data_IF_252556195053
#
_entry.id   IF_252556195053
#
_cell.length_a   1.000
_cell.length_b   1.000
_cell.length_c   1.000
_cell.angle_alpha   90.00
_cell.angle_beta   90.00
_cell.angle_gamma   90.00
#
_symmetry.space_group_name_H-M   'P 1'
#
loop_
_entity.id
_entity.type
_entity.pdbx_description
1 polymer ?
#
# COMPACT_ATOMS: atom_id res chain seq x y z
N UNK A 1 -5.44 1.26 -2.07
CA UNK A 1 -5.07 0.23 -3.20
C UNK A 1 -5.36 -1.25 -2.57
N UNK A 2 -5.19 -1.89 -3.35
CA UNK A 2 -5.61 -3.61 -3.42
C UNK A 2 -4.72 -4.18 -2.34
N UNK A 3 -5.55 -5.44 -1.84
CA UNK A 3 -4.56 -6.04 -1.14
C UNK A 3 -3.69 -6.92 -2.08
N UNK A 4 -4.40 -7.49 -3.05
CA UNK A 4 -3.87 -8.24 -3.77
C UNK A 4 -2.32 -8.17 -4.52
N UNK A 5 -2.42 -6.64 -4.98
CA UNK A 5 -1.35 -5.37 -5.63
C UNK A 5 -0.33 -5.58 -4.09
N UNK A 6 -0.19 -5.51 -3.21
CA UNK A 6 0.56 -5.59 -1.85
C UNK A 6 1.26 -7.09 -1.88
N UNK A 7 0.58 -7.93 -1.16
CA UNK A 7 0.53 -9.20 -0.94
C UNK A 7 1.19 -10.11 -2.32
N UNK A 8 0.58 -9.92 -3.55
CA UNK A 8 0.70 -11.25 -4.70
C UNK A 8 2.45 -11.61 -4.92
N UNK A 9 2.76 -12.80 -4.83
CA UNK A 9 4.32 -13.14 -4.74
C UNK A 9 4.69 -12.67 -5.95
N UNK A 10 4.33 -12.41 -7.43
CA UNK A 10 4.77 -12.27 -8.49
C UNK A 10 5.83 -11.08 -7.93
N UNK A 11 7.04 -11.14 -8.53
CA UNK A 11 8.27 -9.84 -8.26
C UNK A 11 8.27 -9.13 -9.81
N UNK A 12 7.62 -9.42 -10.53
CA UNK A 12 8.13 -8.73 -11.63
C UNK A 12 6.47 -7.95 -12.36
N UNK A 13 5.67 -8.03 -11.14
CA UNK A 13 4.09 -7.17 -10.96
C UNK A 13 4.78 -5.39 -10.57
N UNK A 14 4.58 -5.21 -11.83
CA UNK A 14 4.46 -3.56 -11.79
C UNK A 14 3.94 -2.66 -10.42
N UNK A 15 2.87 -3.56 -10.36
CA UNK A 15 1.79 -3.05 -9.61
C UNK A 15 1.79 -3.28 -8.28
N UNK A 16 2.50 -4.69 -8.10
CA UNK A 16 3.18 -5.01 -6.55
C UNK A 16 4.25 -3.86 -6.33
N UNK A 17 5.39 -3.61 -7.64
CA UNK A 17 6.22 -2.72 -6.62
C UNK A 17 5.68 -1.16 -6.64
N UNK A 18 4.61 -0.92 -7.43
CA UNK A 18 4.44 0.65 -7.25
C UNK A 18 4.10 0.39 -5.46
N UNK A 19 2.52 -0.28 -5.67
CA UNK A 19 2.14 -0.88 -4.27
C UNK A 19 2.84 -0.96 -2.74
N UNK A 20 4.07 -1.46 -2.77
CA UNK A 20 5.36 -1.86 -2.21
C UNK A 20 5.92 -0.42 -1.70
N UNK A 21 6.30 0.44 -2.80
CA UNK A 21 6.95 1.42 -2.42
C UNK A 21 5.47 2.59 -1.91
N UNK A 22 4.60 2.39 -2.71
CA UNK A 22 3.44 3.51 -1.31
C UNK A 22 3.48 3.49 0.12
N UNK A 23 3.06 2.18 0.26
CA UNK A 23 3.52 1.61 1.69
C UNK A 23 4.64 1.90 2.16
N UNK A 24 5.67 2.08 2.41
CA UNK A 24 7.11 2.07 2.36
C UNK A 24 7.51 3.64 2.40
N UNK A 25 6.82 4.51 2.18
CA UNK A 25 6.64 5.87 1.14
C UNK A 25 5.65 7.01 2.47
N UNK A 26 5.05 6.23 3.47
CA UNK A 26 3.35 6.52 3.66
C UNK A 26 2.97 7.43 2.54
N UNK A 27 2.63 7.04 1.65
CA UNK A 27 2.06 7.78 0.37
C UNK A 27 0.50 6.73 0.45
N UNK A 28 0.53 5.76 0.89
CA UNK A 28 -1.03 4.64 0.78
C UNK A 28 -1.58 4.99 2.17
N UNK A 29 -3.08 5.55 2.03
CA UNK A 29 -3.78 5.58 3.16
C UNK A 29 -4.98 4.52 3.22
N UNK A 30 -5.18 3.58 2.15
CA UNK A 30 -6.28 2.54 2.67
C UNK A 30 -5.72 1.22 1.94
N UNK A 31 -5.52 0.33 2.15
CA UNK A 31 -5.49 -1.31 1.87
C UNK A 31 -6.88 -2.00 1.48
N UNK A 32 -7.28 -2.21 0.52
CA UNK A 32 -8.74 -2.59 0.53
C UNK A 32 -9.02 -4.33 -0.04
N UNK A 33 -10.17 -5.06 -0.08
CA UNK A 33 -9.54 -6.57 -0.99
C UNK A 33 -9.95 -6.40 -2.71
N UNK A 34 -10.47 -5.01 -2.39
CA UNK A 34 -11.16 -4.94 -4.26
C UNK A 34 -11.80 -6.41 -4.78
N UNK A 35 -12.56 -6.75 -3.88
CA UNK A 35 -13.01 -8.06 -4.16
C UNK A 35 -14.58 -8.21 -5.01
N UNK A 36 -14.64 -8.24 -6.48
CA UNK A 36 -15.79 -8.47 -6.85
C UNK A 36 -16.95 -9.41 -7.08
N UNK A 37 -16.04 -11.04 -6.88
CA UNK A 37 -16.52 -12.00 -6.51
C UNK A 37 -16.06 -13.17 -6.12
N UNK A 38 -16.71 -14.09 -4.93
CA UNK A 38 -15.90 -15.11 -4.06
C UNK A 38 -15.62 -16.15 -4.76
N UNK A 39 -15.56 -16.34 -6.30
CA UNK A 39 -15.03 -17.47 -7.09
C UNK A 39 -13.41 -16.85 -6.90
N UNK A 40 -13.33 -16.01 -7.40
CA UNK A 40 -12.34 -15.31 -7.90
C UNK A 40 -11.15 -15.10 -6.82
N UNK A 41 -9.77 -16.33 -7.11
CA UNK A 41 -8.60 -16.23 -5.71
C UNK A 41 -7.91 -15.09 -5.96
N UNK A 42 -8.43 -14.07 -4.61
CA UNK A 42 -7.26 -12.57 -4.59
C UNK A 42 -7.13 -12.98 -3.35
N UNK A 43 -5.82 -12.10 -3.03
CA UNK A 43 -5.43 -12.11 -1.44
C UNK A 43 -6.35 -11.68 -0.68
N UNK A 44 -6.59 -12.17 0.53
CA UNK A 44 -7.68 -11.79 1.77
C UNK A 44 -6.93 -10.30 2.03
N UNK A 45 -7.93 -9.74 2.84
CA UNK A 45 -7.40 -8.36 3.14
C UNK A 45 -6.64 -8.75 4.68
N UNK A 46 -6.75 -9.67 5.66
CA UNK A 46 -5.76 -9.79 6.05
C UNK A 46 -4.33 -10.69 5.85
N UNK A 47 -4.18 -11.07 4.30
CA UNK A 47 -3.42 -11.35 3.25
C UNK A 47 -2.38 -9.72 3.26
N UNK A 48 -2.97 -8.80 2.65
CA UNK A 48 -3.07 -7.80 2.46
C UNK A 48 -1.87 -7.04 3.86
N UNK A 49 -3.00 -7.10 5.09
CA UNK A 49 -1.90 -6.40 5.85
C UNK A 49 -0.92 -6.85 6.27
N UNK A 50 -0.44 -8.80 6.65
CA UNK A 50 0.17 -9.03 6.38
C UNK A 50 1.61 -8.92 6.03
N UNK A 51 1.54 -8.23 4.54
CA UNK A 51 2.07 -7.44 3.68
C UNK A 51 2.46 -6.16 3.72
N UNK A 52 1.74 -5.03 4.40
CA UNK A 52 2.38 -3.95 4.89
C UNK A 52 3.01 -4.12 6.28
N UNK A 53 2.41 -4.83 7.10
CA UNK A 53 3.38 -5.18 8.25
C UNK A 53 4.70 -5.80 8.07
N UNK A 54 5.26 -6.38 6.90
CA UNK A 54 6.66 -6.82 6.55
C UNK A 54 7.78 -5.75 5.69
N UNK A 55 6.63 -4.64 5.71
CA UNK A 55 7.16 -3.23 4.71
C UNK A 55 7.41 -2.34 5.76
N UNK A 56 6.26 -1.98 6.55
CA UNK A 56 6.01 -0.82 7.63
C UNK A 56 5.23 -1.47 8.92
N UNK A 57 5.63 -2.15 9.46
CA UNK A 57 4.82 -2.34 10.91
C UNK A 57 3.91 -1.81 11.73
N UNK A 58 4.33 -0.26 11.87
CA UNK A 58 4.15 0.54 12.01
C UNK A 58 2.72 1.27 11.24
N UNK A 59 2.47 0.93 9.90
CA UNK A 59 1.34 1.71 8.97
C UNK A 59 0.42 0.59 9.37
N UNK A 60 0.89 -0.70 9.01
CA UNK A 60 -0.18 -1.77 8.56
C UNK A 60 -1.67 -1.95 9.30
N UNK A 61 -2.13 -1.62 10.44
CA UNK A 61 -3.10 -1.49 11.41
C UNK A 61 -3.38 -0.21 10.29
N UNK A 62 -3.08 0.99 11.10
CA UNK A 62 -3.22 2.49 10.46
C UNK A 62 -4.09 2.61 9.12
N UNK A 63 -3.34 1.36 8.03
CA UNK A 63 -3.81 1.47 6.30
C UNK A 63 -5.26 0.22 6.35
N UNK A 64 -6.02 -0.48 7.68
CA UNK A 64 -6.65 -1.83 7.11
C UNK A 64 -8.07 -1.08 8.41
N UNK A 65 -7.53 -0.49 9.28
CA UNK A 65 -8.39 -0.69 10.50
C UNK A 65 -8.49 1.14 10.67
N UNK A 66 -7.31 1.82 10.68
CA UNK A 66 -7.70 3.40 11.52
C UNK A 66 -8.17 4.42 10.43
N UNK A 67 -7.49 4.57 9.01
CA UNK A 67 -8.14 5.07 8.16
C UNK A 67 -9.27 4.74 7.31
N UNK A 68 -9.51 3.50 6.86
CA UNK A 68 -10.63 3.39 7.05
C UNK A 68 -11.80 3.77 7.58
N UNK A 69 -11.70 3.68 9.01
CA UNK A 69 -12.66 4.04 9.83
C UNK A 69 -13.13 5.51 9.88
N UNK A 70 -11.99 6.20 10.26
CA UNK A 70 -11.92 7.89 9.83
C UNK A 70 -12.90 8.28 8.78
N UNK A 71 -12.28 7.52 7.32
CA UNK A 71 -12.92 7.96 6.18
C UNK A 71 -14.61 7.61 6.32
N UNK A 72 -14.84 6.23 6.86
CA UNK A 72 -16.79 5.79 7.05
C UNK A 72 -17.21 6.69 7.80
N UNK A 73 -16.64 7.34 8.70
CA UNK A 73 -17.07 8.19 9.67
C UNK A 73 -17.17 10.30 9.25
N UNK A 74 -16.60 10.23 8.23
CA UNK A 74 -16.31 11.59 7.41
C UNK A 74 -15.57 12.47 8.32
N UNK A 75 -14.79 12.01 8.93
CA UNK A 75 -13.72 12.56 10.06
C UNK A 75 -12.44 12.69 9.21
N UNK A 76 -11.32 13.56 10.06
CA UNK A 76 -10.29 13.79 9.25
C UNK A 76 -9.33 12.66 9.96
N UNK A 77 -8.75 12.40 8.83
CA UNK A 77 -7.45 10.81 9.05
C UNK A 77 -6.46 11.33 10.19
N UNK A 78 -6.48 10.06 10.84
CA UNK A 78 -5.66 10.66 12.13
C UNK A 78 -4.14 10.50 11.28
N UNK A 79 -3.23 10.83 12.31
CA UNK A 79 -1.82 10.79 11.66
C UNK A 79 -1.09 9.77 11.33
N UNK A 80 -0.48 9.78 10.14
CA UNK A 80 -0.11 8.34 9.78
C UNK A 80 1.52 8.07 10.64
N UNK A 81 1.05 6.98 11.41
CA UNK A 81 2.74 6.81 11.81
C UNK A 81 3.89 6.52 11.06
N UNK A 82 4.57 7.04 11.34
CA UNK A 82 5.94 7.35 10.86
C UNK A 82 6.96 6.44 11.57
N UNK A 83 7.21 5.38 10.08
CA UNK A 83 8.41 4.40 10.06
C UNK A 83 9.61 4.59 9.80
N UNK A 84 10.60 4.04 10.34
CA UNK A 84 12.05 4.13 10.88
C UNK A 84 12.52 4.17 9.33
N UNK A 85 11.77 4.54 8.12
CA UNK A 85 12.34 4.79 7.11
C UNK A 85 13.21 5.82 6.07
N UNK A 86 13.99 6.67 6.91
CA UNK A 86 15.39 7.41 6.71
C UNK A 86 16.06 7.04 5.81
N UNK A 87 15.62 6.47 4.56
CA UNK A 87 16.15 6.24 3.58
C UNK A 87 16.29 7.84 2.89
N UNK A 88 17.25 8.30 2.62
CA UNK A 88 17.80 9.33 2.01
C UNK A 88 17.81 8.95 0.71
N UNK A 89 16.33 10.16 -0.13
CA UNK A 89 16.45 9.60 -1.81
C UNK A 89 17.32 10.56 -2.15
N UNK A 90 18.52 10.01 -2.52
CA UNK A 90 19.43 10.41 -3.98
C UNK A 90 18.28 10.77 -5.24
N UNK A 91 18.59 11.74 -6.43
CA UNK A 91 17.67 12.10 -7.42
C UNK A 91 17.47 11.08 -7.94
N UNK A 92 16.19 10.67 -8.31
CA UNK A 92 15.32 9.76 -9.10
C UNK A 92 16.01 10.68 -10.74
N UNK A 93 17.39 10.47 -11.30
CA UNK A 93 16.93 10.77 -13.19
C UNK A 93 16.41 9.93 -13.67
N UNK A 94 15.48 10.25 -14.33
CA UNK A 94 14.77 9.16 -15.22
C UNK A 94 14.34 10.19 -16.06
N UNK A 95 14.70 10.14 -17.17
CA UNK A 95 15.34 11.09 -18.58
C UNK A 95 13.64 10.45 -19.27
N UNK A 96 12.44 11.37 -19.48
CA UNK A 96 11.10 11.19 -20.06
C UNK A 96 11.78 11.77 -21.23
N UNK A 97 12.47 10.66 -22.32
CA UNK A 97 12.60 10.83 -24.08
C UNK A 97 11.17 10.07 -24.32
N UNK A 98 10.72 11.34 -25.32
CA UNK A 98 10.21 11.61 -25.95
C UNK A 98 9.73 10.39 -27.02
N UNK A 99 8.18 10.16 -27.19
CA UNK A 99 7.91 9.42 -28.42
C UNK A 99 7.39 10.57 -28.89
N UNK A 100 8.00 11.01 -30.30
CA UNK A 100 7.06 11.62 -31.05
C UNK A 100 6.77 10.66 -32.26
#
# INVERSE_FOLDING_TARGET
>A
MTAESVASSNRASKSRRLARLLVRRGLAHVIASDTHSADRHRASLSAGRLAAARLAPERAEWLVVDSPAAILAGEQLPEMPQGESGGRWGPARRRWQAAR
#
